data_IF_791869709564
#
_entry.id   IF_791869709564
#
_cell.length_a   1.000
_cell.length_b   1.000
_cell.length_c   1.000
_cell.angle_alpha   90.00
_cell.angle_beta   90.00
_cell.angle_gamma   90.00
#
_symmetry.space_group_name_H-M   'P 1'
#
loop_
_entity.id
_entity.type
_entity.pdbx_description
1 polymer ?
#
# COMPACT_ATOMS: atom_id res chain seq x y z
N UNK A 1 4.47 5.92 24.39
CA UNK A 1 4.56 5.77 22.62
C UNK A 1 3.83 4.54 22.57
N UNK A 2 2.63 5.03 21.34
CA UNK A 2 1.46 3.99 20.49
C UNK A 2 2.37 4.37 19.38
N UNK A 3 3.56 3.82 18.48
CA UNK A 3 4.18 4.20 17.53
C UNK A 3 3.25 3.04 16.85
N UNK A 4 3.45 1.64 17.06
CA UNK A 4 3.26 0.79 16.63
C UNK A 4 1.82 0.45 16.44
N UNK A 5 0.43 0.98 17.15
CA UNK A 5 -0.96 1.09 17.03
C UNK A 5 -1.31 1.90 15.29
N UNK A 6 -0.40 3.00 15.29
CA UNK A 6 -0.93 4.18 13.95
C UNK A 6 0.09 3.60 13.06
N UNK A 7 0.64 3.28 12.90
CA UNK A 7 1.67 2.41 11.86
C UNK A 7 1.27 1.22 11.16
N UNK A 8 -0.02 0.37 11.78
CA UNK A 8 -0.44 -0.70 11.48
C UNK A 8 -1.77 -0.91 10.63
N UNK A 9 -2.50 0.80 11.49
CA UNK A 9 -3.35 1.44 10.85
C UNK A 9 -3.43 1.55 9.36
N UNK A 10 -2.52 2.69 9.13
CA UNK A 10 -1.69 3.00 8.18
C UNK A 10 -1.59 1.83 7.27
N UNK A 11 -0.64 0.91 7.24
CA UNK A 11 -0.39 -0.07 6.42
C UNK A 11 -1.49 -1.32 6.08
N UNK A 12 -2.59 -1.14 7.14
CA UNK A 12 -4.03 -2.13 6.56
C UNK A 12 -4.72 -1.06 5.36
N UNK A 13 -4.82 0.29 6.05
CA UNK A 13 -5.77 1.00 4.80
C UNK A 13 -4.50 0.98 3.20
N UNK A 14 -3.64 1.39 3.57
CA UNK A 14 -2.74 0.90 2.40
C UNK A 14 -2.48 -0.15 1.56
N UNK A 15 -3.02 -1.12 2.36
CA UNK A 15 -2.96 -2.51 1.83
C UNK A 15 -4.11 -3.11 1.11
N UNK A 16 -5.72 -2.24 1.63
CA UNK A 16 -6.65 -2.38 1.12
C UNK A 16 -6.55 -1.40 -0.55
N UNK A 17 -6.08 -0.88 -0.47
CA UNK A 17 -6.40 0.75 -1.43
C UNK A 17 -5.27 0.11 -2.50
N UNK A 18 -3.60 -0.57 -2.12
CA UNK A 18 -2.99 -1.28 -3.09
C UNK A 18 -3.80 -2.70 -3.64
N UNK A 19 -4.62 -3.35 -3.16
CA UNK A 19 -5.69 -4.73 -3.37
C UNK A 19 -6.67 -4.02 -4.20
N UNK A 20 -7.08 -2.80 -4.41
CA UNK A 20 -8.28 -2.39 -5.12
C UNK A 20 -7.59 -1.95 -6.51
N UNK A 21 -6.38 -1.37 -6.28
CA UNK A 21 -5.49 -0.91 -7.48
C UNK A 21 -5.31 -2.66 -8.62
N UNK A 22 -4.32 -3.47 -7.45
CA UNK A 22 -4.20 -4.70 -8.26
C UNK A 22 -5.27 -5.42 -8.33
N UNK A 23 -5.93 -5.68 -8.55
CA UNK A 23 -7.41 -5.96 -9.22
C UNK A 23 -7.46 -5.00 -10.28
N UNK A 24 -7.83 -3.99 -10.35
CA UNK A 24 -8.37 -3.06 -11.62
C UNK A 24 -7.33 -3.20 -12.39
N UNK A 25 -5.83 -2.98 -12.11
CA UNK A 25 -4.70 -3.65 -12.90
C UNK A 25 -4.56 -4.91 -14.00
N UNK A 26 -5.54 -5.99 -13.11
CA UNK A 26 -4.81 -7.64 -13.15
C UNK A 26 -5.82 -7.60 -14.06
N UNK A 27 -7.46 -7.00 -14.20
CA UNK A 27 -8.63 -7.18 -14.91
C UNK A 27 -8.11 -5.95 -16.29
N UNK A 28 -7.59 -4.92 -16.41
CA UNK A 28 -7.19 -4.16 -17.30
C UNK A 28 -6.11 -4.98 -18.16
N UNK A 29 -5.01 -5.48 -17.85
CA UNK A 29 -4.27 -6.13 -18.16
C UNK A 29 -4.54 -7.43 -18.71
N UNK A 30 -5.97 -8.20 -18.37
CA UNK A 30 -6.27 -9.48 -19.34
C UNK A 30 -6.96 -9.10 -20.47
N UNK A 31 -7.82 -8.02 -20.48
CA UNK A 31 -8.66 -7.15 -21.39
C UNK A 31 -7.92 -6.87 -22.31
N UNK A 32 -6.68 -5.92 -22.06
CA UNK A 32 -5.56 -5.34 -23.15
C UNK A 32 -5.02 -6.48 -23.55
N UNK A 33 -4.53 -7.73 -22.80
CA UNK A 33 -3.88 -8.63 -24.11
C UNK A 33 -5.15 -9.54 -24.67
N UNK A 34 -6.29 -9.84 -23.88
CA UNK A 34 -6.63 -10.73 -24.99
C UNK A 34 -7.17 -10.00 -26.07
N UNK A 35 -7.45 -8.27 -26.28
CA UNK A 35 -8.02 -7.92 -27.22
C UNK A 35 -6.42 -7.37 -28.74
N UNK A 36 -5.33 -7.91 -27.80
CA UNK A 36 -4.09 -7.17 -28.50
C UNK A 36 -3.05 -8.59 -29.18
N UNK A 37 -3.06 -9.19 -28.30
CA UNK A 37 -1.63 -10.60 -28.82
C UNK A 37 -2.21 -11.82 -28.19
N UNK A 38 -3.31 -11.66 -27.15
CA UNK A 38 -3.37 -12.71 -26.43
C UNK A 38 -2.84 -12.71 -24.92
N UNK A 39 -3.22 -14.26 -24.47
CA UNK A 39 -2.35 -14.11 -22.98
C UNK A 39 -0.72 -14.44 -23.36
N UNK A 40 -0.12 -13.74 -22.43
CA UNK A 40 0.94 -13.28 -22.42
C UNK A 40 1.70 -13.18 -20.99
N UNK A 41 3.20 -12.78 -21.06
CA UNK A 41 3.63 -12.71 -19.88
C UNK A 41 3.06 -11.26 -19.10
N UNK A 42 3.26 -10.16 -19.82
CA UNK A 42 2.76 -9.28 -19.59
C UNK A 42 1.28 -9.46 -18.51
N UNK A 43 -0.22 -10.33 -19.09
CA UNK A 43 -0.89 -11.19 -18.32
C UNK A 43 -0.45 -11.76 -17.16
N UNK A 44 0.90 -12.35 -16.90
CA UNK A 44 1.10 -12.91 -15.88
C UNK A 44 1.78 -11.92 -14.86
N UNK A 45 2.23 -11.00 -15.61
CA UNK A 45 2.79 -10.15 -14.61
C UNK A 45 1.85 -8.90 -14.01
N UNK A 46 0.44 -8.91 -14.98
CA UNK A 46 -0.70 -8.31 -14.16
C UNK A 46 -1.51 -8.82 -13.48
N UNK A 47 -1.83 -10.06 -13.57
CA UNK A 47 -1.67 -10.90 -11.99
C UNK A 47 -1.07 -10.87 -10.84
N UNK A 48 0.17 -10.27 -11.36
CA UNK A 48 1.60 -10.83 -10.19
C UNK A 48 1.23 -9.39 -9.36
N UNK A 49 0.74 -8.48 -9.90
CA UNK A 49 0.44 -6.93 -9.46
C UNK A 49 -0.71 -6.70 -8.23
N UNK A 50 -1.71 -8.25 -8.32
CA UNK A 50 -2.69 -8.29 -7.26
C UNK A 50 -2.10 -8.97 -5.71
N UNK A 51 -0.67 -9.48 -6.00
CA UNK A 51 0.29 -9.77 -4.89
C UNK A 51 1.13 -8.08 -4.41
N UNK A 52 1.90 -7.29 -5.63
CA UNK A 52 3.00 -6.77 -5.43
C UNK A 52 1.93 -5.31 -4.82
N UNK A 53 1.11 -4.99 -5.61
CA UNK A 53 0.12 -3.67 -5.19
C UNK A 53 0.17 -3.25 -3.49
N UNK A 54 -0.80 -4.54 -3.14
CA UNK A 54 -0.83 -4.49 -1.51
C UNK A 54 0.38 -4.50 -0.65
N UNK A 55 1.49 -5.42 -1.35
CA UNK A 55 2.68 -5.22 -0.07
C UNK A 55 3.24 -4.00 -0.22
N UNK A 56 3.39 -3.14 -1.82
CA UNK A 56 4.24 -1.88 -2.17
C UNK A 56 3.28 -0.98 -1.36
N UNK A 57 1.85 -0.98 -1.85
CA UNK A 57 1.42 0.19 -0.94
C UNK A 57 1.36 0.34 1.16
N UNK A 58 1.11 -1.26 1.53
CA UNK A 58 1.34 -1.59 2.93
C UNK A 58 2.31 -1.26 3.72
N UNK A 59 3.15 -1.51 2.58
CA UNK A 59 5.03 -1.08 3.42
C UNK A 59 4.74 0.30 3.63
N UNK A 60 4.42 1.35 2.00
CA UNK A 60 4.50 2.51 1.93
C UNK A 60 3.46 2.98 3.11
N UNK A 61 2.39 2.41 3.68
CA UNK A 61 1.52 3.18 4.62
C UNK A 61 2.16 2.66 5.96
N UNK A 62 2.85 1.89 6.51
CA UNK A 62 3.65 1.54 7.10
C UNK A 62 4.13 2.63 7.88
N UNK A 63 5.40 2.60 7.04
CA UNK A 63 6.36 3.52 7.07
C UNK A 63 6.10 5.19 7.40
N UNK A 64 4.67 5.38 6.65
CA UNK A 64 4.31 6.82 7.05
C UNK A 64 3.70 6.49 8.32
N UNK A 65 2.55 5.92 8.49
CA UNK A 65 2.19 5.94 9.65
C UNK A 65 3.18 5.69 11.05
N UNK A 66 4.56 5.19 10.58
CA UNK A 66 5.39 4.89 11.45
C UNK A 66 6.10 6.70 11.97
N UNK A 67 6.62 7.08 10.90
CA UNK A 67 7.20 8.78 11.07
C UNK A 67 5.83 9.69 11.67
N UNK A 68 4.91 9.37 11.07
CA UNK A 68 3.71 10.24 11.81
C UNK A 68 3.43 10.04 13.30
N UNK A 69 3.88 8.64 13.99
CA UNK A 69 3.56 8.83 14.96
C UNK A 69 4.95 9.09 15.97
N UNK A 70 5.79 8.99 15.39
CA UNK A 70 7.14 9.60 16.06
C UNK A 70 6.98 11.16 15.99
N UNK A 71 6.38 11.42 14.91
CA UNK A 71 6.48 13.29 14.92
C UNK A 71 5.43 13.63 16.13
N UNK A 72 4.42 13.08 16.79
CA UNK A 72 3.23 13.36 16.61
C UNK A 72 3.97 13.10 18.48
N UNK A 73 4.63 11.98 19.02
CA UNK A 73 5.03 11.88 20.03
C UNK A 73 6.18 13.12 20.60
N UNK A 74 7.12 13.64 19.54
CA UNK A 74 8.23 14.28 19.74
C UNK A 74 7.60 15.53 19.91
N UNK A 75 6.43 16.06 19.33
CA UNK A 75 5.58 17.34 19.43
C UNK A 75 4.88 17.45 21.18
N UNK A 76 4.40 16.38 21.34
CA UNK A 76 3.69 16.40 22.63
C UNK A 76 5.00 16.53 23.65
N UNK A 77 5.50 16.03 23.53
CA UNK A 77 6.82 15.49 24.60
C UNK A 77 7.51 17.13 24.83
N UNK A 78 7.36 18.00 23.88
CA UNK A 78 7.70 18.88 23.99
C UNK A 78 6.85 19.85 24.41
N UNK A 79 5.38 20.12 23.85
CA UNK A 79 4.45 20.90 24.46
C UNK A 79 4.47 20.68 26.28
N UNK A 80 4.75 19.17 26.60
CA UNK A 80 4.29 19.05 28.15
C UNK A 80 5.82 19.59 28.96
N UNK A 81 6.74 20.31 28.25
CA UNK A 81 7.73 20.90 28.47
C UNK A 81 7.30 22.02 29.33
N UNK A 82 6.57 22.95 28.13
CA UNK A 82 6.12 24.54 28.01
C UNK A 82 5.44 24.42 29.58
#
# INVERSE_FOLDING_TARGET
MKIRPTATRFARWGAYVGLICGVLYSFGGVVVDLLTIGLNWGTLMAFGALLGMPLVFGAFGFFLGALIALITNSVGAVLDRL
#
